data_IF_052117896597
#
_entry.id   IF_052117896597
#
_cell.length_a   1.000
_cell.length_b   1.000
_cell.length_c   1.000
_cell.angle_alpha   90.00
_cell.angle_beta   90.00
_cell.angle_gamma   90.00
#
_symmetry.space_group_name_H-M   'P 1'
#
loop_
_entity.id
_entity.type
_entity.pdbx_description
1 polymer ?
#
# COMPACT_ATOMS: atom_id res chain seq x y z
N UNK A 1 -6.51 24.90 -48.38
CA UNK A 1 -5.53 23.74 -47.75
C UNK A 1 -7.01 22.46 -46.78
N UNK A 2 -6.54 21.45 -47.08
CA UNK A 2 -7.21 20.71 -46.66
C UNK A 2 -6.63 19.71 -45.32
N UNK A 3 -6.99 20.23 -43.97
CA UNK A 3 -6.16 19.89 -42.97
C UNK A 3 -6.68 18.52 -43.04
N UNK A 4 -5.46 17.10 -42.70
CA UNK A 4 -5.54 15.98 -42.94
C UNK A 4 -6.01 15.76 -40.94
N UNK A 5 -6.90 15.50 -41.15
CA UNK A 5 -7.40 14.85 -39.69
C UNK A 5 -6.95 13.48 -39.54
N UNK A 6 -6.34 12.86 -38.37
CA UNK A 6 -5.60 11.50 -38.34
C UNK A 6 -7.10 10.66 -38.13
N UNK A 7 -6.34 9.82 -39.25
CA UNK A 7 -7.25 8.52 -39.20
C UNK A 7 -7.62 7.51 -37.84
N UNK A 8 -6.47 7.51 -37.12
CA UNK A 8 -6.01 6.92 -35.98
C UNK A 8 -6.78 7.62 -35.23
N UNK A 9 -7.49 6.52 -33.99
CA UNK A 9 -7.46 6.94 -32.17
C UNK A 9 -6.11 7.04 -31.94
N UNK A 10 -5.94 7.77 -31.13
CA UNK A 10 -4.67 7.74 -30.42
C UNK A 10 -5.05 6.76 -29.53
N UNK A 11 -4.30 5.52 -29.16
CA UNK A 11 -4.36 4.50 -28.32
C UNK A 11 -3.85 5.42 -26.80
N UNK A 12 -4.94 6.01 -25.84
CA UNK A 12 -3.97 6.26 -24.80
C UNK A 12 -3.69 5.14 -24.02
N UNK A 13 -2.31 5.76 -23.62
CA UNK A 13 -1.34 4.93 -23.06
C UNK A 13 -1.87 4.51 -21.56
N UNK A 14 -2.85 5.06 -20.73
CA UNK A 14 -3.67 4.52 -19.87
C UNK A 14 -3.94 2.77 -19.82
N UNK A 15 -4.06 2.74 -21.48
CA UNK A 15 -5.02 1.08 -21.82
C UNK A 15 -3.80 0.06 -21.53
N UNK A 16 -1.97 0.93 -21.10
CA UNK A 16 -1.33 -0.52 -21.04
C UNK A 16 -1.52 -0.62 -19.45
N UNK A 17 -2.32 -0.18 -18.58
CA UNK A 17 -2.27 -0.21 -17.27
C UNK A 17 -2.11 -1.83 -16.81
N UNK A 18 -1.70 -2.63 -16.74
CA UNK A 18 -1.80 -4.08 -16.82
C UNK A 18 -2.72 -4.32 -15.01
N UNK A 19 -3.50 -4.80 -15.09
CA UNK A 19 -4.21 -5.53 -13.71
C UNK A 19 -3.01 -5.99 -12.76
N UNK A 20 -3.02 -5.73 -11.82
CA UNK A 20 -2.33 -6.41 -10.54
C UNK A 20 -2.47 -7.48 -9.95
N UNK A 21 -3.83 -7.75 -10.39
CA UNK A 21 -4.23 -9.19 -9.72
C UNK A 21 -3.51 -10.70 -10.70
N UNK A 22 -2.78 -10.30 -11.42
CA UNK A 22 -2.17 -11.44 -12.33
C UNK A 22 -0.72 -11.63 -12.11
N UNK A 23 -0.30 -10.66 -11.10
CA UNK A 23 0.92 -10.94 -10.76
C UNK A 23 1.65 -12.00 -9.92
N UNK A 24 2.82 -12.44 -10.55
CA UNK A 24 3.59 -13.86 -9.96
C UNK A 24 3.36 -13.90 -7.81
N UNK A 25 2.63 -14.86 -7.17
CA UNK A 25 2.37 -14.94 -5.98
C UNK A 25 3.70 -15.51 -5.39
N UNK A 26 4.61 -16.01 -6.60
CA UNK A 26 5.78 -16.46 -5.37
C UNK A 26 6.69 -15.33 -5.25
N UNK A 27 6.37 -14.00 -5.64
CA UNK A 27 6.82 -12.78 -5.10
C UNK A 27 6.89 -12.55 -4.01
N UNK A 28 7.97 -12.47 -3.46
CA UNK A 28 7.90 -12.10 -1.50
C UNK A 28 6.25 -10.43 -1.09
N UNK A 29 6.13 -9.79 -1.35
CA UNK A 29 6.01 -8.55 -1.60
C UNK A 29 3.88 -9.45 -1.30
N UNK A 30 3.89 -9.94 -2.59
CA UNK A 30 2.81 -10.70 -3.02
C UNK A 30 2.15 -11.42 -1.91
N UNK A 31 2.85 -12.72 -1.82
CA UNK A 31 2.86 -13.80 -0.91
C UNK A 31 2.85 -13.49 0.61
N UNK A 32 3.37 -12.02 0.58
CA UNK A 32 2.97 -10.89 2.24
C UNK A 32 1.75 -10.22 2.64
N UNK A 33 1.58 -9.33 1.66
CA UNK A 33 0.47 -9.01 0.89
C UNK A 33 -0.62 -9.94 1.27
N UNK A 34 -0.91 -11.42 0.98
CA UNK A 34 -1.84 -12.25 0.63
C UNK A 34 -2.05 -12.87 2.47
N UNK A 35 -0.53 -12.91 2.78
CA UNK A 35 -0.87 -13.57 4.16
C UNK A 35 -1.09 -12.71 5.44
N UNK A 36 -0.80 -11.53 5.29
CA UNK A 36 -1.25 -10.83 6.13
C UNK A 36 -2.90 -10.25 6.91
N UNK A 37 -3.64 -10.24 7.78
CA UNK A 37 -4.53 -10.03 8.08
C UNK A 37 -4.93 -8.31 8.30
N UNK A 38 -5.59 -8.18 6.74
CA UNK A 38 -5.28 -6.51 6.69
C UNK A 38 -6.82 -6.61 7.45
N UNK A 39 -7.83 -6.73 7.32
CA UNK A 39 -8.80 -6.59 8.13
C UNK A 39 -8.74 -5.89 9.85
N UNK A 40 -7.98 -7.12 10.40
CA UNK A 40 -7.56 -6.42 11.76
C UNK A 40 -6.41 -5.41 11.97
N UNK A 41 -5.57 -5.16 11.06
CA UNK A 41 -4.73 -3.97 11.04
C UNK A 41 -5.02 -3.02 11.16
N UNK A 42 -6.53 -3.28 9.56
CA UNK A 42 -7.28 -2.05 9.56
C UNK A 42 -7.97 -1.49 10.85
N UNK A 43 -8.70 -2.04 11.30
CA UNK A 43 -9.71 -1.92 12.71
C UNK A 43 -8.74 -1.56 13.99
N UNK A 44 -7.33 -2.05 13.81
CA UNK A 44 -6.64 -1.38 15.02
C UNK A 44 -6.37 -0.34 14.65
N UNK A 45 -5.64 0.30 13.48
CA UNK A 45 -5.44 1.28 12.41
C UNK A 45 -6.56 2.28 12.84
N UNK A 46 -7.50 1.97 12.61
CA UNK A 46 -8.89 2.73 12.44
C UNK A 46 -9.01 3.32 14.07
N UNK A 47 -8.84 2.85 15.04
CA UNK A 47 -9.56 2.70 15.87
C UNK A 47 -8.45 3.76 16.88
N UNK A 48 -7.87 3.81 16.50
CA UNK A 48 -5.89 4.93 17.09
C UNK A 48 -6.51 6.11 16.29
N UNK A 49 -6.85 5.86 14.89
CA UNK A 49 -6.91 7.55 14.70
C UNK A 49 -8.06 8.36 15.13
N UNK A 50 -8.43 8.21 16.15
CA UNK A 50 -9.43 9.05 17.09
C UNK A 50 -10.69 9.72 15.87
N UNK A 51 -11.01 9.00 15.12
CA UNK A 51 -12.67 9.52 14.14
C UNK A 51 -13.63 10.12 14.81
N UNK A 52 -13.04 11.14 15.79
CA UNK A 52 -14.73 11.58 16.29
C UNK A 52 -14.59 12.98 15.86
N UNK A 53 -13.86 12.76 15.06
CA UNK A 53 -14.35 14.09 14.24
C UNK A 53 -14.09 14.30 11.93
N UNK A 54 -15.17 13.92 11.84
CA UNK A 54 -14.96 13.53 10.40
C UNK A 54 -14.18 14.37 9.44
N UNK A 55 -12.99 14.09 9.60
CA UNK A 55 -11.73 14.56 8.36
C UNK A 55 -12.20 14.24 7.10
N UNK A 56 -11.54 14.84 5.80
CA UNK A 56 -11.40 14.26 4.82
C UNK A 56 -10.83 12.89 4.37
N UNK A 57 -11.76 12.09 3.49
CA UNK A 57 -11.32 10.91 3.14
C UNK A 57 -10.12 10.35 3.49
N UNK A 58 -9.84 9.56 4.84
CA UNK A 58 -8.84 8.39 4.97
C UNK A 58 -8.37 7.72 3.65
N UNK A 59 -7.12 8.01 3.22
CA UNK A 59 -6.40 6.59 2.28
C UNK A 59 -6.85 5.48 2.99
N UNK A 60 -6.83 4.32 2.04
CA UNK A 60 -7.12 3.04 2.29
C UNK A 60 -6.56 2.55 3.52
N UNK A 61 -6.78 1.92 4.83
CA UNK A 61 -5.64 1.98 5.43
C UNK A 61 -4.18 0.76 5.12
N UNK A 62 -4.84 -0.08 4.15
CA UNK A 62 -3.97 -0.81 3.48
C UNK A 62 -2.69 -0.49 2.79
N UNK A 63 -2.98 1.02 2.21
CA UNK A 63 -1.94 1.45 1.51
C UNK A 63 -1.08 2.21 2.49
N UNK A 64 -1.49 3.09 3.74
CA UNK A 64 -0.66 3.56 4.99
C UNK A 64 0.30 2.31 5.25
N UNK A 65 -0.44 1.44 5.98
CA UNK A 65 0.40 0.44 6.75
C UNK A 65 0.76 -0.40 5.70
N UNK A 66 0.61 -0.74 4.31
CA UNK A 66 1.46 -0.92 3.41
C UNK A 66 2.77 -0.41 3.32
N UNK A 67 2.87 0.91 3.25
CA UNK A 67 3.73 1.64 2.89
C UNK A 67 5.13 1.85 4.32
N UNK A 68 4.44 1.82 4.94
CA UNK A 68 4.79 2.07 6.80
C UNK A 68 5.32 0.49 6.58
N UNK A 69 5.54 -0.69 5.98
CA UNK A 69 5.67 -1.63 6.59
C UNK A 69 7.33 -1.93 5.53
N UNK A 70 6.84 -1.88 4.16
CA UNK A 70 7.94 -1.16 3.43
C UNK A 70 8.97 -0.43 3.25
N UNK A 71 8.58 0.60 4.35
CA UNK A 71 9.58 1.70 4.89
C UNK A 71 10.71 1.28 5.79
N UNK A 72 9.71 0.65 7.14
CA UNK A 72 10.74 -0.28 7.82
C UNK A 72 11.28 -1.55 7.19
N UNK A 73 11.19 -2.34 6.58
CA UNK A 73 11.71 -3.14 5.91
C UNK A 73 12.54 -2.96 4.90
N UNK A 74 12.93 -2.20 4.41
CA UNK A 74 13.76 -1.43 3.50
C UNK A 74 14.63 -0.80 4.26
N UNK A 75 14.24 -0.19 5.59
CA UNK A 75 14.92 0.97 6.26
C UNK A 75 15.25 2.37 5.57
N UNK A 76 14.27 3.06 4.38
CA UNK A 76 14.11 4.13 3.87
C UNK A 76 13.61 5.38 4.33
N UNK A 77 14.45 6.15 3.60
CA UNK A 77 13.44 7.58 3.92
C UNK A 77 11.61 7.74 3.23
N UNK A 78 11.04 8.50 3.77
CA UNK A 78 9.82 8.64 3.32
C UNK A 78 9.46 8.73 1.55
N UNK A 79 10.54 9.81 1.31
CA UNK A 79 10.29 9.97 0.13
C UNK A 79 10.99 8.92 -0.75
N UNK A 80 11.65 8.12 -0.56
CA UNK A 80 12.17 6.96 -1.41
C UNK A 80 11.49 6.47 -1.18
N UNK A 81 10.48 6.00 -0.23
CA UNK A 81 9.74 4.75 0.35
C UNK A 81 8.95 4.71 -0.72
N UNK A 82 8.12 6.39 -1.23
CA UNK A 82 6.50 6.74 -2.17
C UNK A 82 7.58 6.40 -3.30
N UNK A 83 8.69 6.55 -3.90
CA UNK A 83 9.43 6.54 -5.13
C UNK A 83 9.77 4.55 -5.55
N UNK A 84 9.82 4.25 -4.58
CA UNK A 84 10.52 2.33 -4.91
C UNK A 84 9.07 2.05 -4.94
N UNK A 85 8.12 2.48 -4.58
CA UNK A 85 6.34 1.79 -4.54
C UNK A 85 6.05 2.15 -6.20
N UNK A 86 6.44 3.66 -6.38
CA UNK A 86 5.82 3.65 -7.31
C UNK A 86 6.45 3.17 -8.83
N UNK A 87 7.91 2.32 -8.47
CA UNK A 87 8.36 1.84 -9.69
C UNK A 87 8.01 -0.02 -9.13
N UNK A 88 7.18 0.21 -8.24
CA UNK A 88 7.38 -1.69 -8.54
C UNK A 88 5.95 -1.74 -8.10
N UNK A 89 5.47 -2.83 -9.18
CA UNK A 89 4.24 -3.05 -9.73
C UNK A 89 3.98 -3.79 -8.30
N UNK A 90 4.68 -5.07 -7.87
CA UNK A 90 4.72 -6.05 -6.55
C UNK A 90 4.34 -4.83 -5.25
N UNK A 91 4.74 -3.77 -5.22
CA UNK A 91 4.87 -2.75 -3.78
C UNK A 91 3.23 -2.43 -3.79
N UNK A 92 2.81 -2.22 -5.54
CA UNK A 92 1.70 -1.31 -5.50
C UNK A 92 0.09 -2.27 -5.24
N UNK A 93 0.49 -3.33 -5.68
CA UNK A 93 -0.63 -4.85 -5.03
C UNK A 93 -0.28 -4.62 -3.24
N UNK A 94 0.69 -5.08 -2.76
CA UNK A 94 0.90 -5.20 -1.00
C UNK A 94 0.31 -3.50 -0.23
N UNK A 95 0.60 -2.53 -1.17
CA UNK A 95 -0.09 -1.25 -0.58
C UNK A 95 -1.65 -1.46 -1.29
N UNK A 96 -2.35 -2.04 -1.97
CA UNK A 96 -4.00 -2.70 -2.10
C UNK A 96 -3.92 -2.11 -3.27
N UNK A 97 -3.79 -1.30 -4.24
CA UNK A 97 -3.83 -1.17 -5.77
C UNK A 97 -4.14 -2.32 -6.14
N UNK A 98 -5.36 -1.92 -7.32
CA UNK A 98 -5.47 -3.15 -8.35
C UNK A 98 -4.97 -2.93 -9.71
N UNK A 99 -4.69 -1.86 -9.88
CA UNK A 99 -3.76 -1.33 -11.45
C UNK A 99 -2.39 -0.74 -11.23
N UNK A 100 -1.25 -1.01 -12.18
CA UNK A 100 -0.08 -0.08 -12.26
C UNK A 100 -0.27 1.23 -12.32
N UNK A 101 0.39 2.10 -11.51
CA UNK A 101 0.28 3.39 -11.50
C UNK A 101 1.34 4.00 -11.25
N UNK A 102 2.06 4.62 -12.60
CA UNK A 102 2.89 5.70 -12.47
C UNK A 102 3.35 7.05 -11.51
N UNK A 103 1.97 7.07 -10.84
CA UNK A 103 1.64 7.78 -9.96
C UNK A 103 1.90 7.98 -8.62
N UNK A 104 2.94 8.50 -7.47
CA UNK A 104 2.95 8.54 -6.29
C UNK A 104 1.91 8.51 -5.59
N UNK A 105 1.71 7.27 -4.73
CA UNK A 105 0.60 7.16 -3.63
C UNK A 105 -0.03 7.80 -3.06
N UNK A 106 0.65 8.77 -2.53
CA UNK A 106 0.13 9.54 -1.74
C UNK A 106 1.42 10.58 -1.65
N UNK A 107 0.52 12.04 -0.98
CA UNK A 107 2.07 12.97 -0.83
C UNK A 107 3.39 13.02 0.38
N UNK A 108 4.47 12.67 0.20
CA UNK A 108 5.20 12.50 1.29
C UNK A 108 4.46 13.35 2.78
N UNK A 109 4.24 14.66 2.81
CA UNK A 109 3.73 15.50 3.76
C UNK A 109 2.78 14.11 4.49
N UNK A 110 2.27 13.76 3.85
CA UNK A 110 0.79 13.21 4.80
C UNK A 110 1.43 11.80 5.12
N UNK A 111 2.73 11.03 4.27
CA UNK A 111 3.27 10.21 5.24
C UNK A 111 3.83 10.67 6.70
N UNK A 112 4.66 11.88 6.67
CA UNK A 112 5.53 12.48 7.90
C UNK A 112 4.19 12.75 8.42
N UNK A 113 2.73 13.09 8.30
CA UNK A 113 1.60 12.94 9.06
C UNK A 113 1.19 12.01 10.11
N UNK A 114 1.10 10.98 9.56
CA UNK A 114 0.69 9.77 9.72
C UNK A 114 1.59 9.15 10.72
N UNK A 115 2.87 9.15 10.52
CA UNK A 115 4.11 8.43 11.54
C UNK A 115 4.00 9.35 12.44
N UNK A 116 3.48 10.73 12.38
CA UNK A 116 3.79 11.74 13.66
C UNK A 116 2.39 11.05 14.55
N UNK A 117 1.20 10.09 13.77
CA UNK A 117 0.09 10.12 14.81
C UNK A 117 0.45 8.18 15.20
N UNK A 118 1.23 7.32 14.09
CA UNK A 118 1.21 6.01 14.71
C UNK A 118 2.93 5.87 14.17
N UNK A 119 3.60 5.48 15.54
CA UNK A 119 4.63 5.36 15.80
C UNK A 119 5.40 4.47 15.40
N UNK A 120 6.51 3.90 14.73
CA UNK A 120 7.01 2.82 14.56
C UNK A 120 7.16 1.81 15.85
N UNK A 121 6.83 1.92 16.65
CA UNK A 121 6.69 0.95 17.79
C UNK A 121 5.71 0.42 18.27
N UNK A 122 4.66 1.05 17.82
CA UNK A 122 3.09 0.52 17.60
C UNK A 122 2.64 -0.17 17.00
N UNK A 123 3.65 -0.06 15.34
CA UNK A 123 3.66 -0.96 14.12
C UNK A 123 4.19 -1.99 14.47
N UNK A 124 5.07 -1.91 15.41
CA UNK A 124 5.97 -3.15 15.54
C UNK A 124 5.17 -3.94 16.68
N UNK A 125 4.96 -3.46 17.60
CA UNK A 125 3.91 -4.38 18.29
C UNK A 125 2.33 -4.48 17.93
N UNK A 126 1.97 -3.55 16.72
CA UNK A 126 0.81 -4.40 16.04
C UNK A 126 1.07 -5.70 15.48
N UNK A 127 2.70 -6.05 14.86
CA UNK A 127 3.23 -7.08 13.42
C UNK A 127 3.31 -8.01 14.98
N UNK A 128 4.42 -7.66 15.62
CA UNK A 128 4.30 -8.93 16.59
C UNK A 128 3.43 -9.36 17.36
N UNK A 129 2.06 -8.68 17.93
CA UNK A 129 0.87 -9.45 17.83
C UNK A 129 0.07 -10.26 17.39
N UNK A 130 0.20 -9.71 15.69
CA UNK A 130 -0.36 -10.55 14.89
C UNK A 130 0.79 -11.87 14.19
N UNK A 131 2.07 -11.84 14.60
CA UNK A 131 2.78 -13.26 14.20
C UNK A 131 2.65 -13.94 15.48
N UNK A 132 2.81 -13.43 16.71
CA UNK A 132 1.69 -14.19 18.18
C UNK A 132 0.80 -15.17 17.93
N UNK A 133 0.12 -14.35 17.76
CA UNK A 133 -1.30 -14.89 17.28
C UNK A 133 -1.46 -15.77 16.36
N UNK A 134 -0.50 -15.85 15.20
CA UNK A 134 -0.64 -16.84 14.10
C UNK A 134 0.30 -18.34 14.92
N UNK A 135 1.25 -18.06 15.83
CA UNK A 135 2.10 -18.77 16.36
C UNK A 135 0.80 -19.72 16.58
N UNK A 136 0.49 -19.50 17.59
CA UNK A 136 -0.51 -20.03 18.44
C UNK A 136 -1.51 -20.73 17.65
N UNK A 137 -2.40 -20.10 16.71
CA UNK A 137 -2.83 -20.68 15.52
C UNK A 137 -2.41 -22.02 14.92
N UNK A 138 -0.87 -22.20 14.77
CA UNK A 138 -0.48 -23.44 14.50
C UNK A 138 -0.07 -24.65 15.32
N UNK A 139 0.21 -24.04 16.77
CA UNK A 139 0.51 -24.61 18.14
C UNK A 139 -0.97 -25.53 18.51
N UNK A 140 -2.16 -24.91 18.18
CA UNK A 140 -2.91 -25.73 18.42
C UNK A 140 -3.69 -26.36 17.19
N UNK A 141 -2.91 -26.47 16.12
CA UNK A 141 -3.37 -27.54 15.13
C UNK A 141 -2.41 -28.85 14.99
#
# INVERSE_FOLDING_TARGET
>A
MKFYAPKYKQLDIGLLRSSLDELDKTNRWVALGDFLPWTELEKEYNSRLDNQKKGAGNKPARMILGAMIIKHKLNLSDAETIEIIRESPYMQYFCGLHEFTDKPIFDPSLFVTIRKRISEEELNKMTVKLLNKQRRLLEEK
#
